data_IF_197028342752
#
_entry.id   IF_197028342752
#
_cell.length_a   1.000
_cell.length_b   1.000
_cell.length_c   1.000
_cell.angle_alpha   90.00
_cell.angle_beta   90.00
_cell.angle_gamma   90.00
#
_symmetry.space_group_name_H-M   'P 1'
#
loop_
_entity.id
_entity.type
_entity.pdbx_description
1 polymer ?
#
# COMPACT_ATOMS: atom_id res chain seq x y z
N UNK A 1 14.97 -7.41 -19.12
CA UNK A 1 13.48 -7.70 -18.47
C UNK A 1 12.92 -9.13 -19.34
N UNK A 2 13.42 -9.94 -19.18
CA UNK A 2 12.35 -10.86 -19.90
C UNK A 2 10.61 -11.19 -19.71
N UNK A 3 9.65 -10.77 -20.93
CA UNK A 3 8.06 -11.06 -20.92
C UNK A 3 8.19 -12.67 -20.17
N UNK A 4 8.74 -12.98 -19.37
CA UNK A 4 7.82 -14.12 -18.55
C UNK A 4 6.29 -13.77 -18.65
N UNK A 5 5.56 -14.43 -19.53
CA UNK A 5 4.31 -14.83 -19.56
C UNK A 5 3.95 -15.13 -18.77
N UNK A 6 3.26 -14.58 -17.78
CA UNK A 6 2.95 -15.72 -16.11
C UNK A 6 1.78 -16.77 -16.45
N UNK A 7 2.03 -17.86 -17.00
CA UNK A 7 0.93 -18.27 -17.23
C UNK A 7 -0.07 -18.51 -15.89
N UNK A 8 -1.69 -17.73 -16.55
CA UNK A 8 -2.68 -18.00 -15.02
C UNK A 8 -2.94 -19.52 -15.00
N UNK A 9 -2.74 -19.96 -14.34
CA UNK A 9 -3.14 -21.40 -13.99
C UNK A 9 -4.60 -21.63 -13.90
N UNK A 10 -5.72 -21.41 -14.56
CA UNK A 10 -6.85 -21.63 -14.34
C UNK A 10 -7.37 -22.69 -13.45
N UNK A 11 -6.82 -23.67 -14.08
CA UNK A 11 -6.53 -24.85 -12.47
C UNK A 11 -6.46 -24.59 -10.88
N UNK A 12 -5.23 -23.47 -10.82
CA UNK A 12 -4.99 -22.92 -9.20
C UNK A 12 -6.48 -21.85 -8.97
N UNK A 13 -6.83 -21.23 -9.48
CA UNK A 13 -7.77 -20.57 -9.57
C UNK A 13 -8.89 -21.47 -9.26
N UNK A 14 -9.38 -22.37 -10.00
CA UNK A 14 -10.61 -23.50 -9.55
C UNK A 14 -10.60 -24.03 -8.62
N UNK A 15 -8.99 -24.29 -8.31
CA UNK A 15 -8.41 -25.39 -7.20
C UNK A 15 -8.83 -24.04 -5.78
N UNK A 16 -8.18 -22.98 -5.78
CA UNK A 16 -8.50 -22.22 -4.41
C UNK A 16 -10.12 -21.83 -4.70
N UNK A 17 -10.82 -21.71 -5.53
CA UNK A 17 -12.57 -21.47 -5.43
C UNK A 17 -13.59 -22.82 -4.56
N UNK A 18 -12.66 -23.63 -5.02
CA UNK A 18 -13.42 -25.03 -4.47
C UNK A 18 -12.72 -25.71 -3.38
N UNK A 19 -11.79 -24.79 -2.42
CA UNK A 19 -11.33 -25.42 -1.19
C UNK A 19 -12.11 -24.17 0.05
N UNK A 20 -13.21 -23.96 -0.41
CA UNK A 20 -14.39 -23.23 0.70
C UNK A 20 -15.18 -22.15 0.03
N UNK A 21 -16.48 -22.34 0.38
CA UNK A 21 -17.47 -21.71 0.11
C UNK A 21 -17.03 -19.43 -0.02
N UNK A 22 -16.47 -19.79 1.10
CA UNK A 22 -15.67 -18.02 1.26
C UNK A 22 -14.80 -17.53 0.13
N UNK A 23 -14.06 -18.66 -0.23
CA UNK A 23 -12.93 -18.47 -1.79
C UNK A 23 -13.90 -18.64 -2.90
N UNK A 24 -14.69 -19.43 -3.22
CA UNK A 24 -15.69 -19.12 -4.47
C UNK A 24 -16.23 -17.72 -4.53
N UNK A 25 -16.89 -17.25 -3.27
CA UNK A 25 -17.40 -16.01 -2.82
C UNK A 25 -16.74 -14.80 -3.53
N UNK A 26 -15.10 -14.99 -2.97
CA UNK A 26 -14.28 -13.90 -3.08
C UNK A 26 -14.22 -13.66 -5.15
N UNK A 27 -13.43 -15.05 -5.61
CA UNK A 27 -14.13 -14.48 -7.27
C UNK A 27 -15.03 -14.03 -8.15
N UNK A 28 -16.02 -14.72 -7.30
CA UNK A 28 -17.07 -14.30 -7.82
C UNK A 28 -17.24 -12.61 -8.08
N UNK A 29 -17.12 -12.14 -6.66
CA UNK A 29 -17.14 -10.58 -6.11
C UNK A 29 -15.95 -10.19 -7.03
N UNK A 30 -14.58 -10.35 -7.15
CA UNK A 30 -13.52 -9.96 -7.99
C UNK A 30 -14.55 -9.96 -9.60
N UNK A 31 -14.97 -11.12 -10.38
CA UNK A 31 -15.39 -10.78 -11.25
C UNK A 31 -16.14 -9.92 -11.54
N UNK A 32 -17.27 -9.85 -10.61
CA UNK A 32 -18.30 -8.84 -10.50
C UNK A 32 -17.44 -7.33 -10.49
N UNK A 33 -17.07 -7.19 -9.73
CA UNK A 33 -16.38 -5.72 -9.28
C UNK A 33 -15.69 -5.39 -10.66
N UNK A 34 -14.62 -5.95 -11.80
CA UNK A 34 -14.66 -5.92 -12.67
C UNK A 34 -15.47 -5.43 -13.81
N UNK A 35 -16.22 -5.60 -13.72
CA UNK A 35 -17.54 -4.91 -14.76
C UNK A 35 -18.44 -4.09 -14.05
N UNK A 36 -18.66 -3.55 -13.38
CA UNK A 36 -19.57 -2.79 -12.52
C UNK A 36 -18.92 -2.26 -11.71
N UNK A 37 -17.54 -2.01 -11.20
CA UNK A 37 -17.21 -0.53 -10.75
C UNK A 37 -17.38 0.23 -11.43
N UNK A 38 -17.83 1.40 -9.64
CA UNK A 38 -17.81 3.25 -9.95
C UNK A 38 -17.06 3.48 -10.67
N UNK A 39 -17.26 4.45 -11.33
CA UNK A 39 -16.59 5.00 -12.85
C UNK A 39 -15.39 6.37 -11.91
N UNK A 40 -15.97 6.98 -11.14
CA UNK A 40 -16.23 8.33 -10.30
C UNK A 40 -15.86 8.94 -11.28
N UNK A 41 -15.99 10.42 -10.52
CA UNK A 41 -16.45 11.91 -11.19
C UNK A 41 -16.00 12.62 -11.96
N UNK A 42 -14.93 11.85 -12.17
CA UNK A 42 -13.68 12.48 -13.69
C UNK A 42 -13.32 11.28 -14.17
N UNK A 43 -13.44 11.35 -15.66
CA UNK A 43 -12.88 9.86 -16.72
C UNK A 43 -11.64 10.04 -16.59
N UNK A 44 -10.95 9.29 -16.67
CA UNK A 44 -10.11 8.71 -16.75
C UNK A 44 -8.57 9.88 -17.33
N UNK A 45 -8.92 10.58 -18.55
CA UNK A 45 -8.18 11.46 -18.91
C UNK A 45 -8.29 12.64 -17.95
N UNK A 46 -9.25 12.79 -17.46
CA UNK A 46 -9.54 14.07 -16.61
C UNK A 46 -8.43 13.70 -15.28
N UNK A 47 -8.76 12.73 -14.97
CA UNK A 47 -8.46 12.14 -13.66
C UNK A 47 -7.02 12.57 -13.58
N UNK A 48 -5.85 11.68 -14.97
CA UNK A 48 -4.41 11.73 -15.17
C UNK A 48 -3.86 13.39 -15.22
N UNK A 49 -5.12 14.15 -16.38
CA UNK A 49 -4.76 15.81 -16.34
C UNK A 49 -4.64 16.14 -15.19
N UNK A 50 -5.38 15.77 -13.90
CA UNK A 50 -5.90 16.71 -12.61
C UNK A 50 -4.63 16.10 -11.36
N UNK A 51 -4.18 15.07 -11.88
CA UNK A 51 -2.93 14.41 -10.85
C UNK A 51 -1.63 15.06 -11.51
N UNK A 52 -1.59 15.19 -12.89
CA UNK A 52 -0.10 16.10 -13.57
C UNK A 52 -0.27 17.41 -12.68
N UNK A 53 -1.25 18.06 -13.13
CA UNK A 53 -1.57 19.46 -12.44
C UNK A 53 -1.23 19.56 -11.02
N UNK A 54 -1.62 18.50 -10.28
CA UNK A 54 -1.14 18.80 -8.93
C UNK A 54 -0.12 17.88 -8.43
N UNK A 55 0.65 17.00 -9.13
CA UNK A 55 1.72 16.40 -8.97
C UNK A 55 2.84 17.51 -8.20
N UNK A 56 3.93 17.19 -7.58
CA UNK A 56 5.11 17.42 -6.56
C UNK A 56 6.08 16.99 -7.09
N UNK A 57 6.88 17.06 -7.29
CA UNK A 57 9.02 16.64 -6.75
C UNK A 57 8.45 16.66 -5.67
N UNK A 58 8.74 15.12 -5.71
CA UNK A 58 8.60 14.54 -4.05
C UNK A 58 10.50 14.91 -3.35
N UNK A 59 11.72 14.74 -4.54
CA UNK A 59 12.84 15.01 -3.88
C UNK A 59 13.02 16.42 -3.38
N UNK A 60 12.14 17.43 -3.60
CA UNK A 60 12.39 18.59 -3.29
C UNK A 60 11.35 18.53 -1.58
N UNK A 61 10.63 18.18 -2.30
CA UNK A 61 9.21 18.26 -1.11
C UNK A 61 10.22 17.84 -0.01
N UNK A 62 10.34 16.42 0.07
CA UNK A 62 11.26 15.68 1.55
C UNK A 62 12.45 16.67 1.75
N UNK A 63 13.19 16.76 1.09
CA UNK A 63 14.50 17.36 1.34
C UNK A 63 13.83 18.66 2.12
N UNK A 64 12.87 19.52 1.89
CA UNK A 64 12.31 20.70 2.53
C UNK A 64 12.04 20.27 4.03
N UNK A 65 11.31 18.99 3.62
CA UNK A 65 10.75 19.08 5.57
C UNK A 65 11.69 18.45 6.13
N UNK A 66 13.29 17.34 5.74
CA UNK A 66 14.25 17.07 6.51
C UNK A 66 15.30 16.76 5.72
N UNK A 67 16.16 17.19 5.37
CA UNK A 67 17.14 16.99 4.36
C UNK A 67 17.98 15.59 4.40
N UNK A 68 18.26 15.85 5.76
CA UNK A 68 19.15 14.79 6.65
C UNK A 68 18.22 13.00 6.66
N UNK A 69 16.95 13.30 6.73
CA UNK A 69 16.44 12.48 7.15
C UNK A 69 16.06 11.56 5.64
N UNK A 70 15.99 12.70 4.50
CA UNK A 70 15.92 12.36 3.66
C UNK A 70 16.90 11.65 3.10
N UNK A 71 18.04 12.41 3.04
CA UNK A 71 19.34 11.59 2.62
C UNK A 71 19.58 10.02 3.00
N UNK A 72 19.18 9.74 4.59
CA UNK A 72 18.98 8.53 5.28
C UNK A 72 18.01 7.32 4.31
N UNK A 73 16.76 8.13 4.06
CA UNK A 73 15.89 7.40 3.33
C UNK A 73 16.50 7.12 1.98
N UNK A 74 17.15 7.92 0.96
CA UNK A 74 17.74 7.73 -0.19
C UNK A 74 18.58 5.95 0.24
N UNK A 75 19.50 6.76 0.91
CA UNK A 75 20.85 5.32 1.30
C UNK A 75 20.19 4.31 1.65
N UNK A 76 19.01 4.26 2.47
CA UNK A 76 18.90 3.11 3.18
C UNK A 76 17.79 2.14 1.61
N UNK A 77 17.14 3.06 1.08
CA UNK A 77 15.96 2.76 0.13
C UNK A 77 17.20 1.94 -0.95
N UNK A 78 17.90 2.77 -1.63
CA UNK A 78 18.90 2.23 -2.67
C UNK A 78 19.43 0.94 -1.87
N UNK A 79 20.30 1.16 -1.00
CA UNK A 79 20.83 -0.63 -0.76
C UNK A 79 19.83 -1.76 -0.66
N UNK A 80 18.73 -1.64 -0.07
CA UNK A 80 17.74 -2.62 -0.29
C UNK A 80 16.82 -2.63 -1.45
N UNK A 81 16.82 -1.68 -2.38
CA UNK A 81 16.93 -1.92 -3.70
C UNK A 81 17.36 -3.32 -4.68
N UNK A 82 18.62 -3.04 -4.54
CA UNK A 82 19.78 -3.62 -5.01
C UNK A 82 19.39 -5.51 -4.53
N UNK A 83 19.46 -5.61 -3.15
CA UNK A 83 18.99 -6.48 -2.46
C UNK A 83 18.04 -7.09 -2.87
N UNK A 84 16.81 -6.30 -3.20
CA UNK A 84 15.40 -6.97 -3.56
C UNK A 84 15.52 -7.43 -4.95
N UNK A 85 15.86 -6.85 -5.48
CA UNK A 85 15.95 -6.92 -7.39
C UNK A 85 17.12 -8.33 -7.35
N UNK A 86 18.43 -9.27 -6.37
CA UNK A 86 18.97 -9.66 -6.29
C UNK A 86 17.79 -11.33 -6.10
N UNK A 87 17.31 -10.50 -4.88
CA UNK A 87 15.85 -11.97 -4.36
C UNK A 87 15.08 -12.24 -5.42
N UNK A 88 14.68 -11.26 -6.05
CA UNK A 88 13.38 -11.83 -6.79
C UNK A 88 13.71 -11.86 -8.38
N UNK A 89 15.20 -11.82 -8.91
CA UNK A 89 15.17 -12.73 -10.30
C UNK A 89 15.39 -13.68 -10.13
N UNK A 90 15.49 -14.88 -8.41
CA UNK A 90 15.85 -15.66 -8.55
C UNK A 90 14.17 -16.48 -8.71
N UNK A 91 13.29 -15.60 -8.50
CA UNK A 91 11.65 -16.02 -8.68
C UNK A 91 11.47 -16.30 -9.81
N UNK A 92 10.03 -17.12 -10.85
CA UNK A 92 10.01 -17.30 -11.96
C UNK A 92 8.31 -16.05 -12.11
N UNK A 93 8.26 -15.56 -11.25
CA UNK A 93 6.76 -14.83 -11.07
C UNK A 93 6.79 -13.72 -10.88
N UNK A 94 6.26 -12.75 -11.71
CA UNK A 94 6.15 -11.06 -11.42
C UNK A 94 4.74 -10.98 -9.99
N UNK A 95 6.24 -10.58 -9.12
CA UNK A 95 5.06 -10.12 -7.46
C UNK A 95 4.70 -8.86 -7.49
N UNK A 96 5.01 -8.13 -8.55
CA UNK A 96 4.35 -6.61 -8.19
C UNK A 96 6.06 -5.85 -8.08
N UNK A 97 5.93 -4.66 -8.06
CA UNK A 97 7.11 -3.38 -7.83
C UNK A 97 6.91 -2.94 -7.10
N UNK A 98 7.61 -2.28 -6.28
CA UNK A 98 8.04 -1.44 -5.11
C UNK A 98 6.89 -0.13 -5.64
N UNK A 99 6.06 0.15 -4.70
CA UNK A 99 5.37 1.49 -4.40
C UNK A 99 6.78 2.33 -4.79
N UNK A 100 6.24 3.91 -3.99
CA UNK A 100 7.27 4.94 -3.33
C UNK A 100 7.60 4.82 -2.05
N UNK A 101 8.64 3.36 -2.40
CA UNK A 101 9.28 2.87 -1.01
C UNK A 101 10.08 4.17 -0.39
N UNK A 102 10.63 4.99 -0.80
CA UNK A 102 11.75 5.99 -0.10
C UNK A 102 10.58 6.85 1.18
N UNK A 103 9.37 7.73 0.26
CA UNK A 103 8.30 8.40 0.77
C UNK A 103 7.81 7.09 2.43
N UNK A 104 7.97 5.98 2.37
CA UNK A 104 7.40 5.39 3.07
C UNK A 104 8.17 5.04 4.44
N UNK A 105 9.28 5.01 4.21
CA UNK A 105 10.20 4.95 5.25
C UNK A 105 10.98 6.08 6.00
N UNK A 106 10.87 7.32 5.04
CA UNK A 106 10.63 8.78 5.38
C UNK A 106 9.61 8.97 6.50
N UNK A 107 8.31 8.82 5.75
CA UNK A 107 6.89 9.23 6.83
C UNK A 107 6.98 9.02 8.10
N UNK A 108 7.72 7.52 7.92
CA UNK A 108 7.29 6.53 9.18
C UNK A 108 8.68 7.11 10.35
N UNK A 109 9.48 7.29 10.43
CA UNK A 109 10.60 7.53 10.94
C UNK A 109 10.54 9.33 10.99
N UNK A 110 9.82 10.17 10.10
CA UNK A 110 9.53 11.42 10.78
C UNK A 110 8.62 11.49 12.28
N UNK A 111 7.20 10.71 11.29
CA UNK A 111 6.09 10.61 12.41
C UNK A 111 5.78 9.76 13.61
N UNK A 112 7.14 8.76 13.35
CA UNK A 112 7.22 7.59 14.92
C UNK A 112 5.67 6.90 15.42
N UNK A 113 4.63 6.46 14.23
CA UNK A 113 3.60 6.18 14.46
C UNK A 113 3.79 4.32 15.22
N UNK A 114 2.60 4.56 15.84
CA UNK A 114 2.37 3.70 16.98
C UNK A 114 1.77 2.52 16.23
N UNK A 115 0.65 2.85 15.66
CA UNK A 115 0.16 1.78 14.87
C UNK A 115 0.38 2.24 13.20
N UNK A 116 0.42 1.21 12.34
CA UNK A 116 0.14 1.25 10.99
C UNK A 116 -0.45 0.17 10.49
N UNK A 117 -1.20 0.43 9.76
CA UNK A 117 -2.30 -0.35 8.84
C UNK A 117 -1.71 -0.32 7.33
N UNK A 118 -1.20 -1.40 6.47
CA UNK A 118 -1.39 -1.29 5.43
C UNK A 118 -1.89 -2.75 5.01
N UNK A 119 -2.61 -2.62 3.14
CA UNK A 119 -3.22 -3.62 2.47
C UNK A 119 -1.93 -3.23 1.28
N UNK A 120 -2.38 -4.80 0.93
CA UNK A 120 -1.33 -5.17 -0.38
C UNK A 120 0.19 -4.76 -0.07
N UNK A 121 0.59 -6.39 0.64
CA UNK A 121 1.81 -6.19 0.70
C UNK A 121 2.65 -7.23 -0.20
N UNK A 122 2.20 -8.07 -0.92
CA UNK A 122 2.97 -8.20 -2.04
C UNK A 122 4.36 -9.29 -1.68
N UNK A 123 5.23 -8.47 -2.66
CA UNK A 123 6.67 -9.11 -1.84
C UNK A 123 7.07 -8.45 -0.69
N UNK A 124 7.02 -7.42 -0.46
CA UNK A 124 6.99 -6.60 0.95
C UNK A 124 8.08 -5.73 1.17
N UNK A 125 7.87 -5.27 -0.48
CA UNK A 125 8.70 -3.57 -0.51
C UNK A 125 7.98 -2.41 0.88
N UNK A 126 6.67 -2.68 0.85
CA UNK A 126 6.19 -1.30 1.79
C UNK A 126 6.53 -1.40 2.88
N UNK A 127 6.12 -3.29 3.34
CA UNK A 127 6.24 -3.70 4.64
C UNK A 127 7.87 -3.43 5.35
N UNK A 128 8.52 -3.92 4.40
CA UNK A 128 10.20 -3.65 4.90
C UNK A 128 10.42 -2.28 5.42
N UNK A 129 9.76 -1.29 4.78
CA UNK A 129 10.34 0.62 4.77
C UNK A 129 9.70 0.62 6.07
N UNK A 130 8.66 0.32 6.57
CA UNK A 130 7.74 0.41 7.67
C UNK A 130 8.08 -0.29 9.09
N UNK A 131 8.42 -1.74 8.69
CA UNK A 131 9.17 -2.23 10.01
C UNK A 131 10.12 -1.95 10.00
N UNK A 132 11.41 -1.57 9.24
CA UNK A 132 13.01 -0.89 9.14
C UNK A 132 12.62 0.30 10.27
N UNK A 133 11.41 0.98 9.51
CA UNK A 133 11.36 2.61 10.38
C UNK A 133 11.02 2.60 11.82
N UNK A 134 10.14 1.48 11.54
CA UNK A 134 9.11 1.07 13.21
C UNK A 134 10.51 0.31 14.44
N UNK A 135 11.75 -0.49 13.49
CA UNK A 135 12.93 -0.75 14.49
C UNK A 135 13.63 -0.03 15.06
N UNK A 136 13.96 1.33 14.24
CA UNK A 136 15.12 2.39 14.04
C UNK A 136 13.92 3.30 15.28
N UNK A 137 12.95 3.66 15.00
CA UNK A 137 12.15 4.61 16.26
C UNK A 137 11.86 3.81 17.17
N UNK A 138 12.27 2.64 17.54
CA UNK A 138 11.75 2.13 18.96
C UNK A 138 10.52 1.70 19.34
N UNK A 139 9.60 2.19 18.78
CA UNK A 139 8.07 1.87 18.59
C UNK A 139 7.13 1.95 17.58
N UNK A 140 6.35 0.92 17.53
CA UNK A 140 5.16 0.77 16.38
C UNK A 140 4.95 -0.77 16.31
N UNK A 141 3.84 -1.28 15.95
CA UNK A 141 3.20 -2.53 15.29
C UNK A 141 2.67 -2.36 13.50
N UNK A 142 2.96 -2.72 13.12
CA UNK A 142 2.90 -2.78 11.60
C UNK A 142 1.19 -4.23 11.67
N UNK A 143 0.38 -3.70 11.01
CA UNK A 143 -0.81 -4.66 10.70
C UNK A 143 -0.88 -4.80 8.97
N UNK A 144 -0.81 -5.62 8.27
CA UNK A 144 -0.90 -6.10 6.87
C UNK A 144 -2.23 -6.53 6.84
N UNK A 145 -2.93 -6.20 5.67
CA UNK A 145 -3.47 -7.23 4.82
C UNK A 145 -3.27 -7.61 3.35
N UNK A 146 -3.23 -8.94 2.90
CA UNK A 146 -2.74 -9.40 1.85
C UNK A 146 -4.06 -10.62 1.90
N UNK A 147 -4.23 -11.32 0.27
CA UNK A 147 -4.80 -11.65 -0.46
C UNK A 147 -3.75 -13.18 -1.39
N UNK A 148 -3.35 -14.43 -0.30
CA UNK A 148 -2.54 -15.16 -0.72
C UNK A 148 -2.56 -15.07 -2.01
N UNK A 149 -1.61 -15.14 -3.05
CA UNK A 149 -1.53 -15.09 -4.84
C UNK A 149 -2.20 -16.66 -4.89
N UNK A 150 -3.37 -16.52 -5.06
CA UNK A 150 -4.01 -17.93 -4.94
C UNK A 150 -3.93 -18.66 -6.65
N UNK A 151 -3.40 -18.15 -7.66
CA UNK A 151 -3.01 -18.46 -8.87
C UNK A 151 -1.34 -18.90 -8.91
N UNK A 152 -1.00 -18.97 -8.08
CA UNK A 152 0.59 -19.45 -7.93
C UNK A 152 0.72 -20.74 -6.73
N UNK A 153 1.27 -21.59 -6.98
CA UNK A 153 1.74 -23.09 -6.10
C UNK A 153 2.44 -22.18 -4.84
N UNK A 154 2.03 -23.02 -3.79
CA UNK A 154 2.32 -22.56 -2.55
C UNK A 154 2.43 -20.97 -2.10
N UNK A 155 1.41 -20.38 -2.17
CA UNK A 155 1.65 -18.79 -2.58
C UNK A 155 1.57 -18.32 -1.07
N UNK A 156 1.34 -18.75 -0.30
CA UNK A 156 2.12 -17.65 1.45
C UNK A 156 3.71 -17.49 1.10
N UNK A 157 4.42 -17.94 0.45
CA UNK A 157 5.82 -18.01 0.91
C UNK A 157 6.08 -16.84 0.16
N UNK A 158 5.11 -16.06 -1.00
CA UNK A 158 5.49 -15.01 -1.96
C UNK A 158 5.39 -13.97 -0.90
N UNK A 159 4.40 -13.61 0.07
CA UNK A 159 4.03 -12.91 0.51
C UNK A 159 5.05 -12.21 1.46
N UNK A 160 5.45 -10.96 1.67
CA UNK A 160 6.40 -10.38 2.55
C UNK A 160 8.03 -11.28 2.18
N UNK A 161 8.02 -12.12 1.35
CA UNK A 161 9.32 -12.69 1.81
C UNK A 161 10.63 -11.93 1.46
N UNK A 162 10.83 -10.56 1.00
CA UNK A 162 11.53 -9.52 0.92
C UNK A 162 11.32 -9.21 2.27
N UNK A 163 10.89 -9.08 3.39
CA UNK A 163 10.81 -9.02 4.86
C UNK A 163 11.81 -9.43 5.86
N UNK A 164 12.81 -8.70 6.14
CA UNK A 164 14.32 -8.98 7.15
C UNK A 164 13.29 -10.11 8.01
N UNK A 165 13.86 -10.94 8.93
CA UNK A 165 13.60 -11.95 10.03
C UNK A 165 13.34 -11.63 11.07
N UNK A 166 14.16 -10.45 11.39
CA UNK A 166 14.32 -9.79 12.53
C UNK A 166 13.59 -8.43 12.75
N UNK A 167 13.03 -7.98 11.51
CA UNK A 167 12.13 -7.33 11.72
C UNK A 167 10.35 -7.37 11.66
N UNK A 168 10.39 -8.74 11.88
CA UNK A 168 8.91 -9.69 12.01
C UNK A 168 8.41 -9.42 13.41
N UNK A 169 9.14 -9.48 14.46
CA UNK A 169 8.41 -9.05 15.83
C UNK A 169 7.40 -7.78 15.92
N UNK A 170 7.77 -6.75 15.15
CA UNK A 170 6.50 -6.17 15.29
C UNK A 170 5.70 -5.94 13.90
N UNK A 171 5.41 -6.96 13.46
CA UNK A 171 4.79 -6.97 12.12
C UNK A 171 3.37 -8.08 12.62
N UNK A 172 2.10 -7.93 12.36
CA UNK A 172 1.00 -8.75 11.80
C UNK A 172 0.58 -8.39 10.55
N UNK A 173 0.50 -9.87 10.30
CA UNK A 173 0.00 -10.19 8.85
C UNK A 173 -1.19 -11.50 8.76
N UNK A 174 -2.05 -10.59 8.01
CA UNK A 174 -3.33 -11.28 7.51
C UNK A 174 -3.24 -11.89 6.11
N UNK A 175 -3.74 -12.72 5.65
CA UNK A 175 -3.52 -13.33 4.02
C UNK A 175 -4.99 -13.63 3.75
N UNK A 176 -6.09 -13.07 4.30
CA UNK A 176 -7.19 -13.89 3.52
C UNK A 176 -8.01 -13.12 2.91
N UNK A 177 -7.31 -11.86 2.81
CA UNK A 177 -8.06 -10.92 1.97
C UNK A 177 -9.03 -9.51 3.04
N UNK A 178 -8.65 -8.29 1.94
CA UNK A 178 -9.34 -7.09 3.13
C UNK A 178 -10.45 -7.17 3.77
N UNK A 179 -11.85 -8.16 3.01
CA UNK A 179 -12.92 -7.95 3.69
C UNK A 179 -12.76 -8.95 4.82
N UNK A 180 -12.31 -9.87 5.09
CA UNK A 180 -11.95 -10.65 6.64
C UNK A 180 -10.79 -10.11 7.06
N UNK A 181 -9.81 -9.50 6.39
CA UNK A 181 -8.18 -9.15 7.43
C UNK A 181 -8.79 -7.91 7.84
N UNK A 182 -9.69 -6.52 7.02
CA UNK A 182 -9.64 -5.92 7.99
C UNK A 182 -10.36 -5.60 8.90
N UNK A 183 -11.46 -6.46 9.06
CA UNK A 183 -12.29 -6.68 10.22
C UNK A 183 -11.80 -7.12 11.63
N UNK A 184 -10.32 -8.47 11.62
CA UNK A 184 -9.47 -8.52 12.10
C UNK A 184 -8.94 -7.59 12.75
N UNK A 185 -8.14 -6.67 12.14
CA UNK A 185 -7.24 -5.28 12.02
C UNK A 185 -8.30 -4.49 13.23
N UNK A 186 -9.22 -4.44 12.91
CA UNK A 186 -9.88 -3.10 13.49
C UNK A 186 -10.38 -3.76 15.08
N UNK A 187 -10.67 -5.43 15.19
CA UNK A 187 -10.89 -5.72 16.69
C UNK A 187 -9.21 -5.36 17.08
N UNK A 188 -8.60 -5.00 16.63
CA UNK A 188 -6.77 -5.22 17.49
C UNK A 188 -6.49 -3.93 17.85
N UNK A 189 -6.60 -3.07 16.88
CA UNK A 189 -6.70 -1.56 17.29
C UNK A 189 -7.61 -0.37 17.37
N UNK A 190 -6.91 0.31 18.00
CA UNK A 190 -8.08 1.40 18.68
C UNK A 190 -7.61 3.07 17.66
N UNK A 191 -6.72 3.17 17.04
CA UNK A 191 -6.07 4.17 16.26
C UNK A 191 -5.37 3.56 15.44
N UNK A 192 -5.20 4.71 14.10
CA UNK A 192 -3.83 4.48 12.87
C UNK A 192 -3.43 5.50 12.81
N UNK A 193 -2.19 5.59 13.09
CA UNK A 193 -1.23 6.75 12.66
C UNK A 193 -0.98 7.37 11.44
N UNK A 194 -1.03 6.08 10.46
CA UNK A 194 -0.63 5.90 9.14
C UNK A 194 -1.36 4.34 8.53
N UNK A 195 -2.44 4.97 7.36
CA UNK A 195 -2.98 3.85 6.78
C UNK A 195 -2.65 4.46 5.29
N UNK A 196 -2.01 2.84 4.77
CA UNK A 196 -1.27 2.58 3.00
C UNK A 196 -1.97 1.86 2.37
N UNK A 197 -2.69 2.11 1.30
CA UNK A 197 -3.58 1.57 0.79
C UNK A 197 -2.94 0.97 -0.31
N UNK A 198 -2.93 -0.32 -1.28
CA UNK A 198 -2.04 -0.43 -2.36
C UNK A 198 -2.65 -2.57 -2.92
N UNK A 199 -3.67 -2.54 -2.29
CA UNK A 199 -4.27 -3.96 -2.33
C UNK A 199 -5.37 -4.09 -3.88
N UNK A 200 -7.00 -3.82 -3.35
CA UNK A 200 -7.52 -3.60 -4.45
C UNK A 200 -7.58 -2.18 -5.06
N UNK A 201 -7.86 -1.87 -6.00
CA UNK A 201 -7.50 -0.35 -6.83
C UNK A 201 -8.71 0.04 -7.40
N UNK A 202 -9.58 -1.00 -7.32
CA UNK A 202 -10.90 -0.29 -7.51
C UNK A 202 -11.55 0.80 -6.80
N UNK A 203 -12.09 1.31 -7.50
CA UNK A 203 -13.42 2.31 -6.37
C UNK A 203 -13.68 1.89 -5.29
N UNK A 204 -14.22 0.80 -5.52
CA UNK A 204 -14.93 0.37 -4.27
C UNK A 204 -14.29 -0.43 -3.23
N UNK A 205 -13.54 -0.97 -4.02
CA UNK A 205 -12.28 -1.20 -2.81
C UNK A 205 -11.68 -0.16 -1.90
N UNK A 206 -11.58 1.05 -2.50
CA UNK A 206 -11.13 1.99 -1.96
C UNK A 206 -12.33 2.45 -0.79
N UNK A 207 -13.52 2.87 -1.19
CA UNK A 207 -14.43 3.10 -0.67
C UNK A 207 -14.60 1.91 0.79
N UNK A 208 -14.71 1.01 0.44
CA UNK A 208 -14.88 -0.07 1.51
C UNK A 208 -13.78 -0.16 2.52
N UNK A 209 -12.72 0.26 2.12
CA UNK A 209 -11.06 -0.03 3.45
C UNK A 209 -12.20 1.37 3.88
N UNK A 210 -11.71 2.58 3.42
CA UNK A 210 -11.92 4.17 4.19
C UNK A 210 -13.38 4.05 5.19
N UNK A 211 -14.57 3.13 4.49
CA UNK A 211 -15.25 3.12 5.60
C UNK A 211 -14.86 1.90 6.87
N UNK A 212 -14.57 1.49 6.53
CA UNK A 212 -14.41 0.11 7.39
C UNK A 212 -13.44 0.76 7.93
N UNK A 213 -12.64 1.56 8.27
CA UNK A 213 -11.37 1.88 9.29
C UNK A 213 -11.28 3.19 9.62
N UNK A 214 -12.48 4.65 8.94
CA UNK A 214 -12.48 5.85 9.19
C UNK A 214 -12.54 6.03 10.11
N UNK A 215 -13.50 5.36 11.12
CA UNK A 215 -13.53 5.49 12.79
C UNK A 215 -12.25 5.47 13.43
N UNK A 216 -11.16 4.76 13.08
CA UNK A 216 -10.28 4.80 13.60
C UNK A 216 -9.36 6.05 13.13
N UNK A 217 -9.66 6.78 12.31
CA UNK A 217 -8.56 7.37 11.99
C UNK A 217 -8.76 9.04 12.77
N UNK A 218 -7.71 9.57 13.22
CA UNK A 218 -7.65 10.93 13.71
C UNK A 218 -7.24 12.21 12.85
N UNK A 219 -6.90 13.41 13.70
CA UNK A 219 -6.52 14.15 13.13
C UNK A 219 -4.85 14.37 12.45
N UNK A 220 -4.50 13.39 13.35
CA UNK A 220 -2.63 13.36 12.46
C UNK A 220 -2.46 12.16 11.61
N UNK A 221 -3.68 11.44 11.39
CA UNK A 221 -3.83 9.87 10.76
C UNK A 221 -3.04 10.87 9.03
N UNK A 222 -2.07 10.02 8.78
CA UNK A 222 -1.16 9.98 7.75
C UNK A 222 -1.94 9.15 6.33
N UNK A 223 -2.63 9.27 5.98
CA UNK A 223 -3.23 8.13 4.47
C UNK A 223 -3.17 7.86 2.99
N UNK A 224 -2.33 7.31 2.71
CA UNK A 224 -1.34 6.74 1.67
C UNK A 224 -2.69 5.63 0.95
N UNK A 225 -2.19 6.43 -0.67
CA UNK A 225 -3.02 5.44 -1.72
C UNK A 225 -2.01 5.54 -2.78
N UNK A 226 -1.86 4.25 -3.16
CA UNK A 226 -1.28 3.77 -4.33
C UNK A 226 -2.03 4.19 -6.17
N UNK A 227 -1.25 3.90 -6.90
CA UNK A 227 -2.12 4.34 -8.09
C UNK A 227 -3.15 4.95 -8.20
N UNK A 228 -2.96 5.99 -7.79
CA UNK A 228 -4.42 7.07 -7.79
C UNK A 228 -4.64 7.53 -9.36
N UNK A 229 -3.96 7.32 -10.15
CA UNK A 229 -4.77 7.39 -11.36
C UNK A 229 -5.27 6.09 -12.08
N UNK A 230 -5.63 5.26 -11.41
CA UNK A 230 -6.44 4.11 -11.96
C UNK A 230 -8.13 4.54 -11.97
N UNK A 231 -8.19 5.09 -10.80
CA UNK A 231 -9.57 6.04 -11.10
C UNK A 231 -9.40 7.44 -10.12
N UNK A 232 -10.78 7.80 -9.98
CA UNK A 232 -10.74 9.39 -9.54
C UNK A 232 -11.21 9.24 -8.06
N UNK A 233 -11.00 8.03 -7.71
CA UNK A 233 -11.52 7.84 -6.07
C UNK A 233 -10.11 8.96 -5.36
N UNK A 234 -9.24 8.84 -5.43
CA UNK A 234 -7.88 9.85 -4.25
C UNK A 234 -9.17 11.50 -4.61
N UNK A 235 -9.12 12.22 -6.09
CA UNK A 235 -9.66 13.23 -6.11
C UNK A 235 -11.15 13.23 -5.55
N UNK A 236 -11.97 12.56 -5.59
CA UNK A 236 -13.16 12.30 -5.50
C UNK A 236 -13.58 12.52 -3.84
N UNK A 237 -12.37 11.76 -2.72
CA UNK A 237 -12.68 12.03 -1.71
C UNK A 237 -12.09 12.76 -1.20
N UNK A 238 -10.61 13.33 -1.57
CA UNK A 238 -10.11 15.08 -1.21
C UNK A 238 -11.23 16.05 -1.83
N UNK A 239 -12.23 15.82 -2.26
CA UNK A 239 -13.00 17.25 -2.83
C UNK A 239 -14.18 17.03 -2.14
N UNK A 240 -14.92 15.86 -1.38
CA UNK A 240 -16.18 15.66 -1.04
C UNK A 240 -15.79 15.51 0.66
N UNK A 241 -14.52 15.16 1.26
CA UNK A 241 -14.24 15.24 2.79
C UNK A 241 -13.41 16.74 2.68
N UNK A 242 -13.69 18.17 1.75
CA UNK A 242 -12.79 18.88 1.17
C UNK A 242 -11.65 18.87 1.78
N UNK A 243 -10.26 17.99 1.81
CA UNK A 243 -9.56 17.95 2.46
C UNK A 243 -8.35 19.21 2.04
N UNK A 244 -8.03 19.57 2.55
CA UNK A 244 -6.65 20.78 1.94
C UNK A 244 -5.30 20.12 2.02
N UNK A 245 -4.98 19.59 2.64
CA UNK A 245 -3.76 19.34 2.89
C UNK A 245 -3.71 17.73 2.19
N UNK A 246 -3.12 17.68 1.13
CA UNK A 246 -2.68 16.11 0.37
C UNK A 246 -1.66 16.83 0.08
N UNK A 247 -1.26 15.69 -1.24
CA UNK A 247 0.24 15.88 -1.87
C UNK A 247 0.07 14.36 -2.84
N UNK A 248 0.61 15.10 -4.06
CA UNK A 248 0.67 13.91 -5.32
C UNK A 248 2.08 13.33 -6.02
N UNK A 249 2.43 12.34 -5.51
CA UNK A 249 3.44 12.28 -5.93
C UNK A 249 3.85 11.12 -7.25
N UNK A 250 5.04 11.78 -8.39
CA UNK A 250 5.35 10.69 -9.31
C UNK A 250 6.22 9.59 -8.78
N UNK A 251 6.22 8.49 -9.13
CA UNK A 251 7.23 7.05 -9.36
C UNK A 251 7.20 6.09 -10.05
N UNK A 252 8.35 6.06 -10.48
CA UNK A 252 8.58 5.10 -11.64
C UNK A 252 6.76 5.09 -12.55
N UNK A 253 6.44 6.27 -13.46
CA UNK A 253 5.12 6.59 -14.07
C UNK A 253 3.95 5.96 -13.24
N UNK A 254 3.95 5.90 -12.23
CA UNK A 254 2.57 5.81 -11.06
C UNK A 254 2.69 6.53 -9.92
N UNK A 255 1.53 6.74 -9.68
CA UNK A 255 1.31 8.04 -8.68
C UNK A 255 0.07 7.67 -7.70
N UNK A 256 1.10 8.41 -6.73
CA UNK A 256 1.06 8.34 -5.27
C UNK A 256 0.22 9.52 -4.33
N UNK A 257 -1.02 8.96 -3.94
CA UNK A 257 -1.45 10.14 -2.81
C UNK A 257 -1.62 10.19 -1.40
N UNK A 258 -0.86 11.39 -0.77
CA UNK A 258 -0.69 11.18 0.27
C UNK A 258 -1.71 12.66 0.87
N UNK A 259 -2.48 12.09 1.88
CA UNK A 259 -3.46 13.28 2.98
C UNK A 259 -2.83 13.41 4.43
N UNK A 260 -1.85 14.16 5.05
CA UNK A 260 -1.35 14.36 5.40
C UNK A 260 -1.14 15.98 5.88
N UNK A 261 -0.70 16.32 7.63
CA UNK A 261 0.41 17.89 7.35
C UNK A 261 1.56 17.46 7.80
N UNK A 262 2.06 16.92 6.61
CA UNK A 262 3.89 16.55 6.87
C UNK A 262 4.71 18.04 7.99
N UNK A 263 4.25 19.30 7.38
CA UNK A 263 4.77 20.39 8.31
C UNK A 263 4.86 20.35 9.54
N UNK A 264 3.14 19.93 10.06
CA UNK A 264 3.29 20.43 11.48
C UNK A 264 3.97 19.25 12.24
N UNK A 265 3.95 17.85 11.57
CA UNK A 265 4.39 16.77 12.30
C UNK A 265 5.39 16.58 12.02
N UNK A 266 6.54 17.23 11.92
CA UNK A 266 7.80 17.61 11.38
C UNK A 266 8.27 18.47 12.98
N UNK A 267 7.42 19.29 13.34
CA UNK A 267 7.37 20.39 14.58
C UNK A 267 7.27 19.52 15.89
N UNK A 268 7.00 18.68 15.89
CA UNK A 268 7.25 17.77 16.60
C UNK A 268 7.70 17.10 17.30
#
# INVERSE_FOLDING_TARGET
MSNLIQKNNIFNILRFGLKSPQNFKILVEKAIERFFDIKGNLSEKENRDWIKSNCRDYIEFFKNIDANLWEESLQYTGAFKLKAEGALSKINYNLGGGGIYPILYFITKLTKPKCIVETGVAAGFSSQMFLKAIQENGQGILYSSDLAYFRLKDPGQYIGFLVESELKKNWKLFTEGDKINIANIKKEVSSIDIFHYDSDKSYNGRVFALKQLGSLFHAGTVIIFDDIQDNSHFHDYVQEKKIKEYYIFEFENKYVGVIANLFKLSST
#
